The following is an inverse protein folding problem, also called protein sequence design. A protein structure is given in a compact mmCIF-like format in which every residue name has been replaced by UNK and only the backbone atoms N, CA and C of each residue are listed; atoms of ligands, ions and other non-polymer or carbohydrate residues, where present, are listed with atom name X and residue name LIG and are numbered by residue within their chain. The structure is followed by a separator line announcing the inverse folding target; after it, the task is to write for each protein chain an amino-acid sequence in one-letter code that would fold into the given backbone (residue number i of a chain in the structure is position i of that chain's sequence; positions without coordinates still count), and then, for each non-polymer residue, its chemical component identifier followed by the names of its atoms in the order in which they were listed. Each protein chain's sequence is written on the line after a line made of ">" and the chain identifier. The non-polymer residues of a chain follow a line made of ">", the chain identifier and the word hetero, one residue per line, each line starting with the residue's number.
data_IF_928654555730
#
_entry.id   IF_928654555730
#
_cell.length_a   1.000
_cell.length_b   1.000
_cell.length_c   1.000
_cell.angle_alpha   90.00
_cell.angle_beta   90.00
_cell.angle_gamma   90.00
#
_symmetry.space_group_name_H-M   'P 1'
#
loop_
_entity.id
_entity.type
_entity.pdbx_description
1 polymer ?
#
# COMPACT_ATOMS: atom_id res chain seq x y z
N UNK A 1 0.91 -15.44 -7.30
CA UNK A 1 1.11 -14.55 -5.99
C UNK A 1 -0.06 -13.36 -5.55
N UNK A 2 -0.27 -13.84 -4.27
CA UNK A 2 -1.64 -13.69 -3.86
C UNK A 2 -1.07 -11.62 -3.44
N UNK A 3 -1.48 -11.31 -3.61
CA UNK A 3 -1.17 -9.54 -2.56
C UNK A 3 -2.14 -9.08 -2.04
N UNK A 4 -3.39 -9.62 -2.26
CA UNK A 4 -5.18 -8.70 -2.07
C UNK A 4 -5.56 -9.52 -0.53
N UNK A 5 -5.20 -10.87 -0.44
CA UNK A 5 -6.47 -11.08 0.40
C UNK A 5 -6.25 -11.78 1.67
N UNK A 6 -4.81 -11.59 2.01
CA UNK A 6 -4.39 -12.25 3.41
C UNK A 6 -4.81 -11.27 4.85
N UNK A 7 -5.33 -12.17 5.58
CA UNK A 7 -5.92 -11.63 6.68
C UNK A 7 -7.36 -12.54 7.05
N UNK A 8 -7.51 -11.73 7.78
CA UNK A 8 -10.00 -12.11 8.41
C UNK A 8 -10.43 -10.78 8.74
N UNK A 9 -11.11 -10.65 8.36
CA UNK A 9 -12.00 -10.66 6.71
C UNK A 9 -10.41 -10.81 5.83
N UNK A 10 -10.80 -11.14 4.64
CA UNK A 10 -10.19 -11.11 3.48
C UNK A 10 -9.48 -10.11 3.11
N UNK A 11 -8.30 -9.66 3.39
CA UNK A 11 -7.61 -8.35 2.88
C UNK A 11 -7.48 -7.17 4.06
N UNK A 12 -7.63 -7.82 5.62
CA UNK A 12 -7.28 -6.90 6.44
C UNK A 12 -5.65 -7.07 6.70
N UNK A 13 -4.70 -7.95 5.92
CA UNK A 13 -3.70 -7.69 6.13
C UNK A 13 -3.05 -8.15 5.18
N UNK A 14 -3.82 -8.10 3.66
CA UNK A 14 -3.01 -7.51 2.47
C UNK A 14 -1.90 -6.50 1.94
N UNK A 15 -1.10 -7.04 1.14
CA UNK A 15 0.19 -5.92 0.72
C UNK A 15 -0.29 -4.50 0.29
N UNK A 16 0.18 -4.01 0.87
CA UNK A 16 -0.08 -2.23 0.84
C UNK A 16 1.38 -1.50 0.64
N UNK A 17 1.42 -0.29 -0.55
CA UNK A 17 2.51 0.59 -0.14
C UNK A 17 1.55 1.71 -0.32
N UNK A 18 2.15 2.32 1.16
CA UNK A 18 2.23 3.63 1.61
C UNK A 18 2.82 4.26 1.39
N UNK A 19 2.67 5.79 0.43
CA UNK A 19 3.34 6.70 -0.35
C UNK A 19 3.77 7.53 0.87
N UNK A 20 2.55 8.34 1.48
CA UNK A 20 3.04 9.21 2.60
C UNK A 20 3.48 8.78 3.62
N UNK A 21 3.71 7.68 4.25
CA UNK A 21 3.94 6.86 5.46
C UNK A 21 5.33 6.18 5.41
N UNK A 22 5.94 6.33 4.12
CA UNK A 22 7.07 5.54 3.07
C UNK A 22 7.68 4.65 3.56
N UNK A 23 6.55 3.65 3.39
CA UNK A 23 6.73 1.68 3.54
C UNK A 23 5.50 0.99 2.83
N UNK A 24 5.66 -0.23 2.71
CA UNK A 24 5.17 -1.17 2.44
C UNK A 24 4.63 -2.24 3.66
N UNK A 25 3.50 -2.46 3.46
CA UNK A 25 3.16 -3.83 4.99
C UNK A 25 2.64 -4.81 4.87
N UNK A 26 1.94 -5.21 5.26
CA UNK A 26 1.10 -6.36 5.06
C UNK A 26 1.81 -7.65 4.29
N UNK A 27 0.92 -8.75 3.98
CA UNK A 27 1.59 -9.94 3.75
C UNK A 27 1.20 -10.18 2.00
N UNK A 28 2.05 -11.11 1.32
CA UNK A 28 2.33 -11.49 -0.11
C UNK A 28 2.15 -13.00 -0.02
N UNK A 29 1.16 -13.62 -0.22
CA UNK A 29 1.12 -15.18 -0.56
C UNK A 29 1.59 -15.50 -1.94
N UNK A 30 2.75 -16.61 -2.05
CA UNK A 30 3.56 -17.34 -2.74
C UNK A 30 3.00 -19.00 -2.86
N UNK A 31 2.57 -19.72 -3.73
CA UNK A 31 1.90 -20.96 -3.72
C UNK A 31 2.92 -22.10 -3.20
N UNK A 32 4.47 -21.37 -3.78
CA UNK A 32 5.68 -22.47 -3.71
C UNK A 32 6.12 -22.27 -2.25
N UNK A 33 6.40 -21.09 -1.50
CA UNK A 33 6.77 -20.66 -0.96
C UNK A 33 6.53 -19.29 0.28
N UNK A 34 5.22 -19.56 0.33
CA UNK A 34 4.49 -19.44 1.43
C UNK A 34 4.33 -18.06 1.79
N UNK A 35 4.30 -16.77 2.53
CA UNK A 35 3.60 -16.20 2.95
C UNK A 35 5.28 -14.68 3.24
N UNK A 36 4.81 -14.09 2.64
CA UNK A 36 6.19 -13.07 2.50
C UNK A 36 5.42 -11.62 3.80
N UNK A 37 6.31 -11.25 4.19
CA UNK A 37 6.26 -10.26 5.14
C UNK A 37 6.94 -8.88 4.74
N UNK A 38 6.40 -8.48 3.98
CA UNK A 38 6.61 -6.74 3.67
C UNK A 38 7.18 -5.98 5.07
N UNK A 39 6.67 -5.72 6.01
CA UNK A 39 6.57 -5.20 6.96
C UNK A 39 4.91 -5.31 7.77
N UNK A 40 5.42 -4.26 9.01
CA UNK A 40 4.25 -4.47 10.18
C UNK A 40 4.14 -2.71 10.81
N UNK A 41 4.22 -1.93 9.22
CA UNK A 41 3.74 -0.38 9.73
C UNK A 41 5.29 0.41 10.68
N UNK A 42 5.86 0.86 9.05
CA UNK A 42 7.34 1.14 9.23
C UNK A 42 7.64 3.38 9.39
N UNK A 43 8.28 3.73 8.70
CA UNK A 43 9.80 3.23 8.53
C UNK A 43 10.40 2.34 9.24
N UNK A 44 11.53 1.83 8.70
CA UNK A 44 12.73 0.73 9.03
C UNK A 44 13.99 1.16 9.75
N UNK A 45 14.53 1.31 10.06
CA UNK A 45 15.92 1.08 10.61
C UNK A 45 16.71 0.05 9.86
N UNK A 46 15.80 -1.15 9.72
CA UNK A 46 16.34 -2.61 9.06
C UNK A 46 17.97 -3.12 9.72
N UNK A 47 18.28 -2.53 11.01
CA UNK A 47 19.07 -2.89 11.66
C UNK A 47 19.47 -4.26 12.63
N UNK A 48 18.00 -4.84 12.26
CA UNK A 48 17.86 -6.32 13.30
C UNK A 48 16.54 -7.30 12.48
N UNK A 49 16.88 -8.02 12.85
CA UNK A 49 15.39 -9.16 12.68
C UNK A 49 14.26 -8.74 12.89
N UNK A 50 14.39 -8.00 14.10
CA UNK A 50 13.01 -7.37 14.79
C UNK A 50 12.39 -6.47 14.26
N UNK A 51 12.98 -5.24 13.44
CA UNK A 51 13.19 -3.76 12.92
C UNK A 51 13.45 -3.84 11.95
N UNK A 52 12.54 -4.73 10.39
CA UNK A 52 12.54 -5.40 9.27
C UNK A 52 11.56 -4.36 8.57
N UNK A 53 11.50 -3.96 7.17
CA UNK A 53 10.65 -4.19 6.23
C UNK A 53 11.10 -2.86 5.40
N UNK A 54 10.08 -2.87 4.78
CA UNK A 54 9.88 -2.53 2.86
C UNK A 54 9.98 -1.19 3.15
N UNK A 55 11.13 0.12 3.29
CA UNK A 55 10.65 1.38 2.98
C UNK A 55 10.32 1.81 1.40
N UNK A 56 9.53 3.15 1.40
CA UNK A 56 9.41 3.28 0.22
C UNK A 56 9.74 4.79 0.00
N UNK A 57 10.61 5.57 -0.89
CA UNK A 57 10.55 6.87 -1.02
C UNK A 57 8.99 7.86 -1.09
N UNK A 58 8.99 8.10 -0.68
CA UNK A 58 7.48 8.90 -0.92
C UNK A 58 7.50 9.93 -2.33
N UNK A 59 8.52 10.69 -2.57
CA UNK A 59 8.68 11.68 -4.14
C UNK A 59 8.97 10.40 -5.07
N UNK A 60 9.84 9.62 -4.94
CA UNK A 60 10.57 8.97 -6.51
C UNK A 60 9.90 7.14 -6.62
N UNK A 61 9.59 6.69 -5.22
CA UNK A 61 8.57 5.56 -5.34
C UNK A 61 10.19 4.47 -4.56
N UNK A 62 11.33 4.63 -5.11
CA UNK A 62 12.77 4.00 -4.61
C UNK A 62 12.49 3.00 -3.66
N UNK A 63 12.47 1.96 -3.40
CA UNK A 63 12.34 1.09 -2.45
C UNK A 63 13.83 0.31 -1.48
N UNK A 64 13.87 0.21 -0.83
CA UNK A 64 14.71 -0.17 0.20
C UNK A 64 14.34 -0.92 1.23
N UNK A 65 15.79 -1.49 2.28
CA UNK A 65 14.95 -2.77 3.57
C UNK A 65 14.72 -3.50 2.76
N UNK A 66 14.08 -4.46 3.97
CA UNK A 66 14.00 -6.01 4.02
C UNK A 66 12.82 -6.71 4.05
N UNK A 67 12.35 -7.30 3.37
CA UNK A 67 11.06 -8.61 3.45
C UNK A 67 11.43 -10.13 4.07
N UNK A 68 10.72 -10.20 4.83
CA UNK A 68 10.63 -11.75 5.25
C UNK A 68 9.78 -13.18 4.90
N UNK A 69 10.52 -13.65 4.13
CA UNK A 69 9.73 -15.00 3.37
C UNK A 69 10.09 -16.09 4.28
N UNK A 70 8.63 -17.08 4.96
CA UNK A 70 8.90 -17.89 5.81
C UNK A 70 9.94 -18.56 5.09
N UNK A 71 9.87 -19.60 3.45
CA UNK A 71 10.52 -20.25 2.87
C UNK A 71 11.39 -20.19 2.39
N UNK A 72 11.94 -18.50 2.27
CA UNK A 72 12.96 -18.24 1.32
C UNK A 72 13.92 -17.23 2.27
N UNK A 73 13.17 -16.77 2.84
CA UNK A 73 14.38 -15.95 4.06
C UNK A 73 14.28 -14.46 3.81
N UNK A 74 15.33 -13.75 4.27
CA UNK A 74 15.23 -12.80 3.22
C UNK A 74 15.10 -12.06 2.33
N UNK A 75 14.38 -11.28 1.69
CA UNK A 75 14.68 -10.25 0.32
C UNK A 75 15.08 -8.86 0.43
N UNK A 76 15.73 -8.70 0.18
CA UNK A 76 16.09 -7.17 0.16
C UNK A 76 15.78 -6.27 -1.22
N UNK A 77 15.18 -5.13 -1.20
CA UNK A 77 14.43 -4.12 -2.20
C UNK A 77 15.52 -3.70 -1.95
N UNK A 78 16.63 -3.37 -1.56
CA UNK A 78 17.55 -2.46 -2.56
C UNK A 78 18.94 -3.60 -3.26
N UNK A 79 18.81 -4.98 -3.59
CA UNK A 79 19.66 -5.78 -4.15
C UNK A 79 19.84 -5.71 -5.71
N UNK A 80 18.82 -4.83 -6.77
CA UNK A 80 18.75 -4.28 -7.60
C UNK A 80 20.47 -3.31 -8.30
N UNK A 81 20.15 -2.19 -6.96
CA UNK A 81 21.33 -1.86 -6.81
C UNK A 81 22.73 -2.34 -7.21
N UNK A 82 22.37 -3.44 -6.62
CA UNK A 82 24.02 -4.16 -7.44
C UNK A 82 24.24 -5.10 -8.58
N UNK A 83 22.93 -4.82 -9.14
CA UNK A 83 22.80 -4.99 -10.57
C UNK A 83 23.24 -4.58 -11.61
N UNK A 84 23.92 -5.29 -12.86
CA UNK A 84 25.14 -4.04 -13.87
C UNK A 84 23.86 -4.47 -15.35
N UNK A 85 23.19 -3.18 -15.94
CA UNK A 85 23.16 -2.36 -15.10
C UNK A 85 21.96 -2.35 -14.01
N UNK A 86 22.42 -1.41 -13.11
CA UNK A 86 21.47 -1.54 -11.66
C UNK A 86 19.86 -0.72 -12.25
N UNK A 87 19.24 -1.68 -11.24
CA UNK A 87 17.86 -1.33 -11.31
C UNK A 87 17.21 -2.05 -10.41
N UNK A 88 17.48 -1.23 -8.90
CA UNK A 88 16.87 -1.43 -7.67
C UNK A 88 15.42 -1.46 -7.64
N UNK A 89 14.86 -2.04 -6.85
CA UNK A 89 13.44 -2.51 -6.91
C UNK A 89 12.39 -0.97 -6.97
N UNK A 90 11.73 -0.38 -6.93
CA UNK A 90 10.79 0.73 -6.89
C UNK A 90 9.13 0.81 -7.45
N UNK A 91 8.58 1.16 -6.74
CA UNK A 91 6.87 1.78 -6.89
C UNK A 91 6.98 2.79 -8.04
N UNK A 92 6.33 2.40 -9.25
CA UNK A 92 6.29 3.57 -10.33
C UNK A 92 4.47 3.87 -10.02
N UNK A 93 4.41 5.67 -9.61
CA UNK A 93 3.59 5.92 -9.12
C UNK A 93 2.39 5.76 -10.31
N UNK A 94 3.18 6.78 -11.52
CA UNK A 94 2.30 6.51 -12.77
C UNK A 94 1.80 5.60 -13.42
N UNK A 95 2.54 4.49 -13.12
CA UNK A 95 2.03 3.27 -13.82
C UNK A 95 0.83 2.22 -12.50
N UNK A 96 1.37 2.87 -11.56
CA UNK A 96 0.57 1.74 -10.51
C UNK A 96 1.46 0.44 -9.81
N UNK A 97 2.61 0.22 -10.45
CA UNK A 97 3.21 -0.95 -10.61
C UNK A 97 4.33 -0.99 -9.91
N UNK A 98 4.98 -1.79 -9.02
CA UNK A 98 6.18 -2.03 -9.08
C UNK A 98 7.01 -2.68 -10.10
N UNK A 99 8.55 -1.97 -9.93
CA UNK A 99 9.83 -1.84 -11.60
C UNK A 99 10.94 -2.63 -10.52
N UNK A 100 11.85 -2.67 -11.58
CA UNK A 100 13.55 -3.39 -10.50
C UNK A 100 13.18 -4.76 -10.38
N UNK A 101 14.58 -4.95 -9.55
CA UNK A 101 14.24 -5.86 -9.33
C UNK A 101 14.89 -6.35 -7.61
N UNK A 102 14.53 -7.06 -7.03
CA UNK A 102 14.66 -7.10 -5.60
C UNK A 102 15.65 -8.53 -5.32
N UNK A 103 16.61 -9.10 -4.55
CA UNK A 103 17.39 -10.07 -3.72
C UNK A 103 16.78 -11.37 -3.17
N UNK A 104 16.40 -12.25 -3.17
CA UNK A 104 16.33 -13.04 -1.86
C UNK A 104 17.23 -14.49 -2.09
N UNK A 105 17.90 -14.35 -0.42
CA UNK A 105 18.51 -15.05 -0.22
C UNK A 105 18.80 -16.57 -0.84
N UNK A 106 17.42 -17.02 -1.25
CA UNK A 106 17.65 -18.36 -0.64
C UNK A 106 16.64 -19.06 -2.27
N UNK A 107 16.18 -17.62 -3.16
CA UNK A 107 16.30 -17.96 -4.23
C UNK A 107 16.05 -17.10 -5.71
N UNK A 108 17.08 -15.69 -5.30
CA UNK A 108 18.11 -15.36 -6.25
C UNK A 108 17.21 -14.05 -6.46
N UNK A 109 17.57 -13.63 -7.61
CA UNK A 109 16.87 -12.33 -7.98
C UNK A 109 15.41 -12.46 -8.97
N UNK A 110 14.52 -11.79 -7.91
CA UNK A 110 13.26 -11.29 -8.10
C UNK A 110 12.94 -10.51 -9.05
N UNK A 111 12.37 -10.63 -10.22
CA UNK A 111 12.07 -9.56 -11.33
C UNK A 111 10.76 -9.14 -10.77
N UNK A 112 10.50 -7.95 -10.77
CA UNK A 112 9.46 -6.74 -10.56
C UNK A 112 8.86 -6.36 -11.75
N UNK A 113 9.80 -6.24 -12.68
CA UNK A 113 9.56 -5.47 -14.17
C UNK A 113 9.26 -6.37 -14.95
N UNK A 114 8.28 -6.95 -15.20
CA UNK A 114 8.26 -7.82 -16.21
C UNK A 114 7.32 -6.85 -16.67
N UNK A 115 7.87 -6.93 -18.96
CA UNK A 115 7.18 -6.03 -19.60
C UNK A 115 6.19 -6.63 -20.05
N UNK A 116 6.05 -8.02 -20.21
CA UNK A 116 5.06 -8.65 -20.13
C UNK A 116 3.25 -8.00 -19.78
N UNK A 117 2.25 -7.73 -20.64
CA UNK A 117 1.03 -7.25 -20.62
C UNK A 117 0.59 -8.05 -19.48
N UNK A 118 0.07 -8.02 -18.01
CA UNK A 118 -0.62 -8.78 -17.13
C UNK A 118 0.46 -9.72 -16.59
N UNK A 119 1.67 -9.57 -16.74
CA UNK A 119 2.61 -10.23 -15.90
C UNK A 119 3.38 -9.61 -14.75
N UNK A 120 2.63 -8.58 -14.40
CA UNK A 120 3.67 -7.34 -13.33
C UNK A 120 2.63 -7.26 -12.02
N UNK A 121 3.56 -6.56 -11.17
CA UNK A 121 2.27 -6.93 -9.35
C UNK A 121 1.99 -5.14 -9.74
N UNK A 122 0.82 -5.26 -9.86
CA UNK A 122 0.53 -3.91 -9.85
C UNK A 122 -0.07 -4.25 -8.05
N UNK A 123 0.49 -2.89 -7.44
CA UNK A 123 -0.12 -2.89 -6.10
C UNK A 123 -1.12 -1.60 -6.59
N UNK A 124 -2.98 -2.17 -6.38
CA UNK A 124 -3.69 -0.47 -6.19
C UNK A 124 -2.85 0.00 -5.49
N UNK A 125 -2.45 1.63 -6.01
CA UNK A 125 -2.16 2.49 -4.50
C UNK A 125 -3.33 2.81 -4.48
N UNK A 126 -2.99 2.51 -2.81
CA UNK A 126 -4.65 3.02 -2.35
C UNK A 126 -4.28 4.77 -2.67
N UNK A 127 -4.38 5.53 -3.20
CA UNK A 127 -4.21 6.78 -3.34
C UNK A 127 -5.00 7.42 -2.89
N UNK A 128 -6.26 6.91 -2.19
CA UNK A 128 -7.63 7.94 -1.71
C UNK A 128 -8.25 6.90 -0.72
N UNK A 129 -8.68 7.04 0.47
CA UNK A 129 -9.67 6.43 1.22
C UNK A 129 -10.37 5.55 0.13
N UNK A 130 -11.55 4.44 0.59
CA UNK A 130 -12.43 4.14 0.25
C UNK A 130 -13.65 4.75 0.28
N UNK A 131 -14.48 4.45 -0.57
CA UNK A 131 -16.14 5.74 -0.47
C UNK A 131 -16.99 4.66 0.98
N UNK A 132 -16.52 3.60 1.49
CA UNK A 132 -16.98 3.14 2.92
C UNK A 132 -17.00 4.09 3.99
N UNK A 133 -16.65 5.18 4.03
CA UNK A 133 -16.80 6.23 4.68
C UNK A 133 -16.52 6.12 6.31
N UNK A 134 -17.95 5.42 6.83
CA UNK A 134 -18.46 5.07 8.26
C UNK A 134 -18.06 3.66 8.19
N UNK A 135 -17.25 3.07 7.26
CA UNK A 135 -16.98 1.94 7.73
C UNK A 135 -18.15 0.53 7.68
N UNK A 136 -19.80 0.74 7.21
CA UNK A 136 -20.66 0.21 7.82
C UNK A 136 -21.13 -0.88 6.60
N UNK A 137 -20.09 -1.04 5.75
CA UNK A 137 -20.21 -1.85 4.89
C UNK A 137 -20.93 -2.11 3.69
N UNK A 138 -22.19 -0.71 3.61
CA UNK A 138 -22.92 -0.11 2.26
C UNK A 138 -22.56 0.96 1.82
N UNK A 139 -21.90 0.93 0.45
CA UNK A 139 -21.61 1.92 0.06
C UNK A 139 -21.71 1.75 -1.80
N UNK A 140 -21.97 2.52 -2.52
CA UNK A 140 -21.69 3.84 -1.97
C UNK A 140 -23.11 4.52 -1.42
N UNK A 141 -23.56 4.79 -0.40
CA UNK A 141 -24.83 5.93 0.03
C UNK A 141 -24.56 7.09 0.28
N UNK A 142 -25.68 7.58 0.27
CA UNK A 142 -26.08 9.74 0.73
C UNK A 142 -25.47 9.22 2.63
N UNK A 143 -25.28 8.18 3.27
CA UNK A 143 -24.72 8.46 4.61
C UNK A 143 -23.23 8.55 4.58
N UNK A 144 -22.44 8.18 3.53
CA UNK A 144 -20.82 8.47 3.37
C UNK A 144 -20.53 9.58 3.59
N UNK A 145 -21.09 10.16 2.07
CA UNK A 145 -21.16 11.83 2.09
C UNK A 145 -21.85 12.32 3.37
N UNK A 146 -22.30 12.19 4.01
CA UNK A 146 -22.80 12.62 5.14
C UNK A 146 -21.85 12.63 6.42
N UNK A 147 -21.37 11.77 6.70
CA UNK A 147 -20.66 11.20 7.32
C UNK A 147 -18.93 12.22 7.41
N UNK A 148 -19.15 11.80 6.02
CA UNK A 148 -17.11 12.41 4.98
C UNK A 148 -17.43 14.34 5.78
N UNK A 149 -18.69 15.10 5.50
CA UNK A 149 -18.71 16.04 5.83
C UNK A 149 -18.71 16.20 7.01
N UNK A 150 -19.55 15.53 7.90
CA UNK A 150 -19.75 15.69 9.64
C UNK A 150 -18.06 15.41 9.96
N UNK A 151 -17.48 14.96 9.73
CA UNK A 151 -16.17 14.43 10.48
C UNK A 151 -15.62 15.93 9.69
N UNK A 152 -14.94 16.09 8.69
CA UNK A 152 -14.39 17.66 8.01
C UNK A 152 -15.18 18.91 9.11
N UNK A 153 -16.45 18.67 9.34
CA UNK A 153 -16.81 20.22 9.79
C UNK A 153 -16.19 19.88 11.39
N UNK A 154 -15.52 18.74 11.96
CA UNK A 154 -15.11 18.38 13.46
C UNK A 154 -16.59 17.72 14.07
N UNK A 155 -17.48 17.54 13.55
CA UNK A 155 -18.95 16.46 13.90
C UNK A 155 -18.13 14.88 14.52
N UNK A 156 -18.90 14.18 15.08
CA UNK A 156 -18.91 12.68 15.45
C UNK A 156 -19.23 11.93 13.64
N UNK A 157 -18.47 10.77 13.93
CA UNK A 157 -18.94 10.08 12.96
C UNK A 157 -20.28 9.12 13.33
N UNK A 158 -21.26 8.88 12.63
CA UNK A 158 -22.14 8.45 12.69
C UNK A 158 -21.80 6.50 13.27
N UNK A 159 -20.49 5.58 12.93
CA UNK A 159 -20.30 4.47 13.57
C UNK A 159 -19.28 4.82 14.27
N UNK A 160 -18.68 5.91 15.01
CA UNK A 160 -18.11 6.14 16.52
C UNK A 160 -18.65 4.93 17.32
N UNK A 161 -17.82 4.79 18.37
CA UNK A 161 -16.28 4.80 18.26
C UNK A 161 -15.92 3.32 17.77
N UNK A 162 -16.88 2.37 17.13
CA UNK A 162 -16.37 0.97 16.55
C UNK A 162 -17.30 1.29 15.68
N UNK A 163 -17.69 0.74 14.22
CA UNK A 163 -16.18 0.72 13.75
C UNK A 163 -15.67 2.18 13.24
N UNK A 164 -16.27 3.35 13.42
CA UNK A 164 -15.84 4.61 13.33
C UNK A 164 -15.49 4.86 11.65
N UNK A 165 -15.21 6.11 12.09
CA UNK A 165 -15.14 6.60 10.16
C UNK A 165 -13.37 6.74 10.05
N UNK A 166 -13.38 6.82 8.52
CA UNK A 166 -12.27 6.27 7.64
C UNK A 166 -11.56 8.10 8.21
N UNK A 167 -10.12 8.60 7.68
CA UNK A 167 -9.63 9.81 7.98
C UNK A 167 -10.56 11.03 7.15
N UNK A 168 -10.33 11.91 7.46
CA UNK A 168 -10.53 13.13 6.04
C UNK A 168 -9.43 13.44 5.58
N UNK A 169 -8.42 12.91 5.50
CA UNK A 169 -7.04 12.72 4.47
C UNK A 169 -7.20 11.92 3.66
N UNK A 170 -8.30 11.91 2.72
CA UNK A 170 -8.79 10.99 1.86
C UNK A 170 -7.75 10.62 0.64
N UNK A 171 -6.97 11.43 0.29
CA UNK A 171 -6.30 11.27 -0.55
C UNK A 171 -4.75 11.13 -0.12
N UNK A 172 -4.83 10.83 1.34
CA UNK A 172 -3.60 10.17 1.92
C UNK A 172 -2.22 10.78 1.82
N UNK A 173 -2.04 11.83 1.97
CA UNK A 173 -1.14 13.06 1.20
C UNK A 173 -0.52 13.22 2.63
N UNK A 174 -1.03 13.40 3.53
CA UNK A 174 -0.68 13.86 5.28
C UNK A 174 -1.13 15.27 5.35
N UNK A 175 -1.63 16.12 4.44
CA UNK A 175 -2.17 17.23 4.66
C UNK A 175 -3.64 17.08 4.65
N UNK A 176 -4.25 17.42 5.85
CA UNK A 176 -5.60 17.35 5.96
C UNK A 176 -6.16 18.25 7.10
N UNK A 177 -7.05 19.29 7.24
CA UNK A 177 -7.92 19.08 6.31
C UNK A 177 -7.79 20.28 4.56
N UNK A 178 -8.06 19.25 3.75
CA UNK A 178 -7.87 20.60 2.10
C UNK A 178 -8.78 20.15 1.07
N UNK A 179 -8.89 21.04 0.58
CA UNK A 179 -9.71 21.08 -0.80
C UNK A 179 -9.73 19.83 -1.74
N UNK A 180 -8.32 19.24 -1.83
CA UNK A 180 -7.91 18.19 -3.00
C UNK A 180 -8.24 16.95 -2.07
N UNK A 181 -8.73 16.98 -0.83
CA UNK A 181 -9.38 15.74 -0.09
C UNK A 181 -10.93 15.30 -0.60
N UNK A 182 -11.42 16.47 -0.52
CA UNK A 182 -13.00 16.88 -0.99
C UNK A 182 -13.18 16.56 -2.18
N UNK A 183 -12.40 17.30 -3.60
CA UNK A 183 -12.03 16.69 -4.74
C UNK A 183 -11.75 15.16 -5.07
N UNK A 184 -11.03 14.89 -4.34
CA UNK A 184 -10.74 13.58 -4.84
C UNK A 184 -11.42 12.39 -4.39
N UNK A 185 -12.37 12.58 -3.03
CA UNK A 185 -13.39 12.13 -2.69
C UNK A 185 -14.79 11.99 -3.79
N UNK A 186 -15.16 12.89 -4.12
CA UNK A 186 -15.90 13.24 -5.09
C UNK A 186 -16.06 12.47 -6.58
N UNK A 187 -14.16 12.48 -6.86
CA UNK A 187 -13.92 12.11 -8.24
C UNK A 187 -13.81 10.66 -8.09
N UNK A 188 -13.58 9.58 -6.73
CA UNK A 188 -13.84 8.49 -6.42
C UNK A 188 -15.34 7.62 -6.53
N UNK A 189 -15.64 8.60 -5.81
CA UNK A 189 -17.27 8.65 -5.72
C UNK A 189 -18.30 8.47 -7.44
N UNK A 190 -17.77 9.44 -8.22
CA UNK A 190 -18.38 9.41 -9.29
C UNK A 190 -17.26 8.26 -10.12
N UNK A 191 -16.53 7.22 -9.41
CA UNK A 191 -16.02 6.28 -10.24
C UNK A 191 -14.77 6.54 -11.36
N UNK A 192 -14.46 8.04 -11.08
CA UNK A 192 -12.98 8.00 -11.48
C UNK A 192 -11.92 7.22 -10.34
N UNK A 193 -10.82 6.86 -10.81
CA UNK A 193 -9.18 7.01 -10.59
C UNK A 193 -9.17 7.37 -9.12
N UNK A 194 -8.81 7.23 -8.55
CA UNK A 194 -8.22 8.68 -7.63
C UNK A 194 -6.65 8.50 -8.09
N UNK A 195 -6.42 10.05 -7.89
CA UNK A 195 -5.32 10.99 -8.49
C UNK A 195 -3.91 10.61 -7.89
N UNK A 196 -3.00 10.77 -8.30
CA UNK A 196 -1.48 10.03 -7.99
C UNK A 196 -1.12 11.69 -7.23
#
# INVERSE_FOLDING_TARGET
>A
MNWADAGLPGGAQGARINRAAGFASGFVWAENIGWINLGNGGPYTNTTGLNFGVNVNGSTGAMSGLAWGENVGWINFSGGALATPAQPARFDFAAGRLRGYAWGENIGWINLDAIDAGKFVRVNPIPCGDIDFNNNTVFPEDQDVIDFFTVLAGGACSTEPVPGCDSIDFNNNTVFPEDQDVIDFFNVLAGADCPN
#
